data_IF_973643402714
#
_entry.id   IF_973643402714
#
_cell.length_a   1.000
_cell.length_b   1.000
_cell.length_c   1.000
_cell.angle_alpha   90.00
_cell.angle_beta   90.00
_cell.angle_gamma   90.00
#
_symmetry.space_group_name_H-M   'P 1'
#
loop_
_entity.id
_entity.type
_entity.pdbx_description
1 polymer ?
#
# COMPACT_ATOMS: atom_id res chain seq x y z
N UNK A 1 -9.21 -16.91 -4.19
CA UNK A 1 -8.58 -15.12 -3.12
C UNK A 1 -8.50 -14.53 -4.46
N UNK A 2 -8.01 -14.33 -5.15
CA UNK A 2 -8.29 -13.21 -6.24
C UNK A 2 -9.75 -12.30 -6.37
N UNK A 3 -9.98 -13.59 -7.57
CA UNK A 3 -11.57 -13.28 -7.89
C UNK A 3 -12.49 -12.47 -6.47
N UNK A 4 -12.37 -12.38 -5.29
CA UNK A 4 -13.01 -12.05 -4.68
C UNK A 4 -12.59 -10.63 -3.84
N UNK A 5 -10.87 -10.83 -4.07
CA UNK A 5 -9.92 -9.38 -3.52
C UNK A 5 -10.45 -8.35 -4.21
N UNK A 6 -10.65 -8.33 -6.12
CA UNK A 6 -11.05 -7.60 -7.27
C UNK A 6 -12.22 -6.66 -7.08
N UNK A 7 -12.87 -7.58 -7.37
CA UNK A 7 -14.76 -6.75 -6.88
C UNK A 7 -14.46 -5.76 -4.97
N UNK A 8 -14.16 -6.58 -4.01
CA UNK A 8 -14.36 -5.96 -2.59
C UNK A 8 -13.25 -4.55 -2.88
N UNK A 9 -12.07 -4.36 -3.46
CA UNK A 9 -10.92 -3.58 -3.71
C UNK A 9 -11.54 -2.71 -4.76
N UNK A 10 -12.30 -2.70 -5.54
CA UNK A 10 -12.90 -1.87 -6.31
C UNK A 10 -14.20 -1.36 -5.60
N UNK A 11 -15.14 -1.79 -5.53
CA UNK A 11 -15.88 -1.79 -4.66
C UNK A 11 -15.29 -0.37 -2.94
N UNK A 12 -14.44 -1.22 -2.42
CA UNK A 12 -13.96 -0.32 -1.28
C UNK A 12 -13.31 1.34 -2.11
N UNK A 13 -12.86 1.22 -3.44
CA UNK A 13 -12.13 2.43 -4.35
C UNK A 13 -13.65 3.61 -4.32
N UNK A 14 -14.50 2.89 -5.12
CA UNK A 14 -15.83 3.97 -5.27
C UNK A 14 -16.55 4.17 -4.12
N UNK A 15 -16.36 3.80 -3.06
CA UNK A 15 -17.43 4.11 -1.56
C UNK A 15 -16.03 4.83 -1.01
N UNK A 16 -14.95 4.92 -1.45
CA UNK A 16 -14.15 5.95 -0.56
C UNK A 16 -13.39 5.22 0.71
N UNK A 17 -13.75 4.30 0.79
CA UNK A 17 -13.38 3.36 1.94
C UNK A 17 -11.39 3.00 1.85
N UNK A 18 -11.19 4.04 2.55
CA UNK A 18 -9.19 4.21 2.16
C UNK A 18 -8.89 2.88 3.41
N UNK A 19 -9.33 3.07 4.09
CA UNK A 19 -8.50 1.76 5.31
C UNK A 19 -8.06 0.71 4.96
N UNK A 20 -8.95 -0.32 3.82
CA UNK A 20 -8.88 -1.10 3.38
C UNK A 20 -7.96 -1.33 2.27
N UNK A 21 -7.35 -0.30 1.66
CA UNK A 21 -6.55 0.10 1.09
C UNK A 21 -4.95 0.06 1.54
N UNK A 22 -5.11 1.03 2.88
CA UNK A 22 -3.99 0.97 3.41
C UNK A 22 -3.78 -0.25 4.05
N UNK A 23 -4.54 -0.91 4.43
CA UNK A 23 -3.80 -2.27 5.11
C UNK A 23 -3.37 -3.45 3.87
N UNK A 24 -4.00 -3.36 2.49
CA UNK A 24 -3.49 -3.90 1.65
C UNK A 24 -2.17 -3.60 1.00
N UNK A 25 -1.51 -2.24 1.69
CA UNK A 25 -0.16 -1.81 1.15
C UNK A 25 0.72 -2.20 2.53
N UNK A 26 -0.33 -2.30 3.53
CA UNK A 26 0.65 -2.61 4.68
C UNK A 26 0.78 -4.33 4.64
N UNK A 27 -0.04 -4.77 4.17
CA UNK A 27 0.13 -6.19 4.20
C UNK A 27 0.90 -6.87 2.91
N UNK A 28 1.32 -5.88 1.64
CA UNK A 28 2.26 -6.23 0.78
C UNK A 28 3.60 -6.17 0.97
N UNK A 29 3.70 -4.80 1.74
CA UNK A 29 5.27 -4.28 2.61
C UNK A 29 5.81 -5.83 3.33
N UNK A 30 4.91 -6.69 4.24
CA UNK A 30 5.63 -7.30 4.75
C UNK A 30 6.46 -8.64 3.87
N UNK A 31 5.80 -8.83 3.12
CA UNK A 31 5.99 -10.28 1.86
C UNK A 31 7.45 -9.67 1.40
N UNK A 32 7.41 -8.54 0.52
CA UNK A 32 7.94 -7.48 -0.18
C UNK A 32 9.59 -7.73 0.47
N UNK A 33 9.74 -6.94 1.53
CA UNK A 33 10.32 -7.17 2.45
C UNK A 33 11.27 -8.17 3.25
N UNK A 34 10.50 -9.25 3.10
CA UNK A 34 11.32 -10.78 3.66
C UNK A 34 11.50 -11.44 2.26
N UNK A 35 11.10 -11.31 1.27
CA UNK A 35 11.64 -11.67 -0.01
C UNK A 35 12.63 -10.73 -0.79
N UNK A 36 12.75 -9.49 -0.84
CA UNK A 36 13.39 -8.41 -1.08
C UNK A 36 13.25 -8.15 -2.26
N UNK A 37 12.07 -8.94 -2.98
CA UNK A 37 11.68 -8.23 -4.45
C UNK A 37 10.17 -7.47 -4.03
N UNK A 38 10.14 -6.16 -4.97
CA UNK A 38 8.85 -5.35 -4.93
C UNK A 38 8.57 -5.11 -6.10
N UNK A 39 7.33 -4.46 -6.50
CA UNK A 39 7.14 -3.81 -7.66
C UNK A 39 6.49 -2.39 -7.94
N UNK A 40 7.31 -1.89 -8.81
CA UNK A 40 7.11 -0.11 -8.83
C UNK A 40 6.05 -0.43 -9.88
N UNK A 41 6.50 0.18 -11.34
CA UNK A 41 6.24 0.12 -12.79
C UNK A 41 7.30 -1.29 -13.34
N UNK A 42 8.13 -1.12 -12.89
CA UNK A 42 8.72 -3.01 -13.20
C UNK A 42 9.21 -3.61 -11.85
N UNK A 43 9.68 -4.61 -11.70
CA UNK A 43 10.01 -5.71 -10.33
C UNK A 43 11.09 -5.37 -10.08
N UNK A 44 11.68 -4.56 -8.76
CA UNK A 44 12.86 -4.26 -8.33
C UNK A 44 13.34 -5.13 -7.44
N UNK A 45 14.53 -5.83 -7.42
CA UNK A 45 15.36 -6.56 -6.24
C UNK A 45 16.24 -5.35 -5.29
N UNK A 46 15.60 -6.11 -3.72
CA UNK A 46 17.01 -5.61 -3.36
C UNK A 46 18.37 -5.47 -3.30
N UNK A 47 18.50 -6.82 -3.82
CA UNK A 47 19.87 -7.16 -4.50
C UNK A 47 20.98 -6.23 -5.50
N UNK A 48 20.08 -6.13 -6.27
CA UNK A 48 20.30 -4.96 -7.71
C UNK A 48 20.32 -3.25 -7.14
N UNK A 49 19.21 -3.13 -6.95
CA UNK A 49 19.18 -1.84 -6.52
C UNK A 49 18.14 -0.91 -5.18
N UNK A 50 19.33 -1.09 -4.09
CA UNK A 50 18.82 -1.35 -2.65
C UNK A 50 18.07 0.08 -2.51
N UNK A 51 18.41 0.99 -3.09
CA UNK A 51 17.83 2.49 -2.69
C UNK A 51 16.76 2.12 -3.35
N UNK A 52 16.23 1.84 -4.65
CA UNK A 52 15.05 1.95 -5.00
C UNK A 52 13.80 1.12 -4.21
N UNK A 53 14.17 0.03 -3.99
CA UNK A 53 14.00 -0.60 -3.13
C UNK A 53 13.20 -0.25 -1.83
N UNK A 54 14.30 0.14 -1.13
CA UNK A 54 13.93 0.71 0.36
C UNK A 54 12.66 2.12 -0.27
N UNK A 55 12.94 2.84 -1.34
CA UNK A 55 12.07 4.03 -1.71
C UNK A 55 10.86 3.45 -1.73
N UNK A 56 10.45 2.60 -2.64
CA UNK A 56 9.57 1.66 -2.53
C UNK A 56 8.29 1.34 -1.72
N UNK A 57 9.52 0.44 -0.56
CA UNK A 57 8.98 0.06 0.54
C UNK A 57 8.51 1.36 1.65
N UNK A 58 9.17 1.87 1.77
CA UNK A 58 8.93 3.34 2.36
C UNK A 58 7.77 4.28 1.68
N UNK A 59 7.33 4.35 0.44
CA UNK A 59 5.99 4.68 -0.21
C UNK A 59 5.25 3.90 0.47
N UNK A 60 5.24 2.43 0.17
CA UNK A 60 4.18 1.42 0.87
C UNK A 60 3.69 1.85 1.82
N UNK A 61 5.01 1.62 2.93
CA UNK A 61 4.41 1.70 4.08
C UNK A 61 3.66 3.60 4.72
N UNK A 62 4.45 4.27 4.08
CA UNK A 62 3.43 5.57 3.91
C UNK A 62 2.32 5.86 3.78
N UNK A 63 1.79 5.38 2.27
CA UNK A 63 0.50 5.42 2.16
C UNK A 63 -0.22 4.41 3.02
N UNK A 64 0.06 2.98 3.82
CA UNK A 64 -0.52 2.35 3.99
C UNK A 64 -0.66 2.92 5.05
N UNK A 65 -0.14 3.73 5.77
CA UNK A 65 -0.30 4.35 7.53
C UNK A 65 -1.14 5.60 6.80
N UNK A 66 -1.30 6.35 5.69
CA UNK A 66 -1.72 7.81 5.63
C UNK A 66 -3.04 7.47 5.66
N UNK A 67 -3.51 5.97 4.78
CA UNK A 67 -4.85 6.26 4.54
C UNK A 67 -5.31 5.39 5.66
N UNK A 68 -4.97 4.71 6.39
CA UNK A 68 -5.79 3.83 7.80
C UNK A 68 -5.84 5.35 8.75
N UNK A 69 -5.04 6.34 8.45
CA UNK A 69 -4.76 7.67 9.49
C UNK A 69 -5.96 8.67 8.95
N UNK A 70 -6.64 8.41 7.96
CA UNK A 70 -7.51 9.01 7.12
C UNK A 70 -9.01 8.95 7.95
N UNK A 71 -8.94 7.22 7.89
CA UNK A 71 -10.05 6.66 8.55
C UNK A 71 -10.41 6.88 10.00
N UNK A 72 -9.26 6.76 10.56
CA UNK A 72 -8.99 7.29 12.18
C UNK A 72 -9.30 8.49 12.22
N UNK A 73 -8.92 9.77 11.83
CA UNK A 73 -8.75 11.35 11.69
C UNK A 73 -9.28 11.84 10.46
N UNK A 74 -10.98 11.80 10.60
CA UNK A 74 -11.78 12.33 9.14
C UNK A 74 -11.28 13.84 8.95
N UNK A 75 -11.20 14.87 9.93
CA UNK A 75 -10.74 16.02 9.71
C UNK A 75 -9.36 16.32 9.39
N UNK A 76 -8.97 15.55 9.00
CA UNK A 76 -7.54 15.59 8.44
C UNK A 76 -7.30 15.15 6.95
N UNK A 77 -8.56 14.30 6.79
CA UNK A 77 -8.54 13.01 5.51
C UNK A 77 -8.17 14.23 4.28
N UNK A 78 -8.36 15.45 4.19
CA UNK A 78 -8.07 15.96 3.13
C UNK A 78 -6.55 16.04 2.46
N UNK A 79 -5.76 16.28 3.26
CA UNK A 79 -4.38 16.16 3.64
C UNK A 79 -3.65 14.84 3.56
N UNK A 80 -4.41 13.71 3.87
CA UNK A 80 -3.79 12.77 3.94
C UNK A 80 -4.02 11.25 2.53
N UNK A 81 -5.23 12.12 2.24
CA UNK A 81 -5.77 10.83 0.67
C UNK A 81 -5.85 12.16 -0.39
#
# INVERSE_FOLDING_TARGET
>A
MNYIAFPVLTGAAVLGIYWIWGLLFLWWLVPAVISGQSFFVFEISRSEDPLLFWAVAALWALFGVMMIAASLFPQYAAWLV
#
